data_IF_085623932626
#
_entry.id   IF_085623932626
#
_cell.length_a   1.000
_cell.length_b   1.000
_cell.length_c   1.000
_cell.angle_alpha   90.00
_cell.angle_beta   90.00
_cell.angle_gamma   90.00
#
_symmetry.space_group_name_H-M   'P 1'
#
loop_
_entity.id
_entity.type
_entity.pdbx_description
1 polymer ?
#
# COMPACT_ATOMS: atom_id res chain seq x y z
N UNK A 1 26.98 -47.86 70.07
CA UNK A 1 26.68 -47.98 68.79
C UNK A 1 26.07 -47.26 68.07
N UNK A 2 26.64 -45.60 67.52
CA UNK A 2 26.52 -44.99 66.87
C UNK A 2 26.91 -45.11 65.47
N UNK A 3 25.51 -44.83 64.53
CA UNK A 3 25.25 -44.69 63.22
C UNK A 3 25.87 -43.27 62.74
N UNK A 4 26.37 -43.02 61.59
CA UNK A 4 26.70 -41.35 61.26
C UNK A 4 25.97 -42.08 60.20
N UNK A 5 25.14 -40.81 59.35
CA UNK A 5 24.83 -40.65 58.13
C UNK A 5 25.62 -39.63 57.40
N UNK A 6 26.84 -40.08 56.77
CA UNK A 6 26.94 -39.04 56.11
C UNK A 6 26.30 -38.23 54.40
N UNK A 7 25.99 -36.76 54.77
CA UNK A 7 24.76 -36.63 54.17
C UNK A 7 25.71 -35.69 53.04
N UNK A 8 25.68 -36.03 51.66
CA UNK A 8 26.26 -36.36 50.18
C UNK A 8 25.57 -34.86 49.68
N UNK A 9 25.97 -33.88 50.00
CA UNK A 9 25.35 -32.44 49.07
C UNK A 9 25.44 -32.65 47.49
N UNK A 10 24.30 -32.59 47.01
CA UNK A 10 24.23 -32.26 45.14
C UNK A 10 24.61 -30.51 45.08
N UNK A 11 25.57 -30.52 44.30
CA UNK A 11 25.52 -29.53 43.65
C UNK A 11 24.94 -29.01 42.60
N UNK A 12 23.70 -28.54 42.65
CA UNK A 12 23.07 -28.27 40.93
C UNK A 12 23.31 -26.79 40.53
N UNK A 13 24.28 -27.04 39.56
CA UNK A 13 24.27 -25.76 38.72
C UNK A 13 23.92 -25.46 38.04
N UNK A 14 22.60 -24.60 38.22
CA UNK A 14 21.47 -23.26 37.69
C UNK A 14 22.12 -22.89 36.20
N UNK A 15 21.79 -23.60 35.19
CA UNK A 15 22.18 -23.11 33.51
C UNK A 15 21.17 -22.05 33.70
N UNK A 16 21.29 -20.85 33.85
CA UNK A 16 20.39 -19.63 33.60
C UNK A 16 20.70 -19.58 32.02
N UNK A 17 19.57 -20.19 31.35
CA UNK A 17 19.16 -19.56 29.93
C UNK A 17 18.93 -18.15 29.98
N UNK A 18 19.88 -17.25 29.01
CA UNK A 18 19.41 -16.18 28.65
C UNK A 18 18.11 -16.17 27.69
N UNK A 19 17.75 -15.94 27.93
CA UNK A 19 16.49 -15.58 26.45
C UNK A 19 17.02 -14.42 26.01
N UNK A 20 17.58 -14.65 24.51
CA UNK A 20 17.82 -14.01 24.06
C UNK A 20 16.56 -13.29 23.25
N UNK A 21 16.76 -11.93 23.65
CA UNK A 21 15.46 -10.96 22.73
C UNK A 21 15.83 -11.03 21.37
N UNK A 22 15.72 -11.64 20.58
CA UNK A 22 15.87 -10.87 18.89
C UNK A 22 15.00 -9.68 19.06
N UNK A 23 15.37 -8.76 18.62
CA UNK A 23 14.61 -7.20 18.23
C UNK A 23 13.81 -8.15 17.34
N UNK A 24 12.55 -7.93 17.43
CA UNK A 24 11.43 -8.54 16.67
C UNK A 24 11.66 -6.78 15.59
N UNK A 25 12.16 -6.94 14.67
CA UNK A 25 11.79 -6.12 13.41
C UNK A 25 10.31 -6.46 13.06
N UNK A 26 9.28 -6.90 13.60
CA UNK A 26 8.27 -6.78 13.22
C UNK A 26 7.01 -5.18 12.65
N UNK A 27 7.29 -4.91 11.69
CA UNK A 27 6.31 -3.95 11.68
C UNK A 27 4.86 -4.57 12.00
N UNK A 28 4.13 -3.88 13.40
CA UNK A 28 3.48 -4.47 14.43
C UNK A 28 1.87 -4.27 13.45
N UNK A 29 1.07 -5.32 13.51
CA UNK A 29 -0.02 -5.33 13.17
C UNK A 29 -0.62 -3.56 13.15
N UNK A 30 -0.79 -3.25 11.91
CA UNK A 30 -1.60 -2.12 11.68
C UNK A 30 -0.50 -1.26 10.98
N UNK A 31 0.84 -1.09 10.82
CA UNK A 31 1.70 -0.37 10.17
C UNK A 31 1.22 -0.59 8.62
N UNK A 32 1.12 0.34 7.76
CA UNK A 32 1.13 0.38 6.38
C UNK A 32 2.90 -0.48 5.81
N UNK A 33 2.56 -1.11 4.52
CA UNK A 33 3.69 -1.90 4.13
C UNK A 33 4.55 -1.01 3.41
N UNK A 34 5.97 -1.48 3.14
CA UNK A 34 6.63 -0.26 2.33
C UNK A 34 6.29 -0.43 0.71
N UNK A 35 5.59 0.98 0.30
CA UNK A 35 5.59 0.79 -1.02
C UNK A 35 5.83 0.16 -2.22
N UNK A 36 7.15 0.00 -1.92
CA UNK A 36 8.14 -0.24 -3.20
C UNK A 36 7.32 -2.04 -3.25
N UNK A 37 6.75 -2.32 -2.28
CA UNK A 37 6.25 -3.72 -2.62
C UNK A 37 5.02 -3.75 -3.87
N UNK A 38 4.47 -2.90 -4.07
CA UNK A 38 3.48 -2.37 -4.77
C UNK A 38 3.37 -1.92 -6.16
N UNK A 39 4.57 -2.02 -6.24
CA UNK A 39 5.30 -1.41 -7.89
C UNK A 39 6.01 -2.50 -8.33
N UNK A 40 6.05 -2.87 -9.97
CA UNK A 40 6.82 -4.02 -10.92
C UNK A 40 7.16 -3.05 -11.70
N UNK A 41 8.03 -2.56 -12.49
CA UNK A 41 8.30 -2.43 -13.43
C UNK A 41 9.28 -3.02 -14.47
N UNK A 42 9.13 -3.25 -16.02
CA UNK A 42 9.47 -3.91 -17.20
C UNK A 42 10.38 -2.53 -17.79
N UNK A 43 12.08 -2.20 -17.94
CA UNK A 43 12.18 -0.93 -17.95
C UNK A 43 12.55 -1.28 -19.68
N UNK A 44 12.83 -2.76 -20.20
CA UNK A 44 12.68 -3.32 -21.80
C UNK A 44 11.61 -2.28 -22.59
N UNK A 45 10.24 -3.15 -21.82
CA UNK A 45 9.09 -2.76 -22.57
C UNK A 45 8.31 -1.98 -22.06
N UNK A 46 9.14 -0.87 -21.03
CA UNK A 46 8.45 0.47 -20.73
C UNK A 46 7.04 0.22 -19.82
N UNK A 47 6.82 -1.26 -18.84
CA UNK A 47 5.86 -1.23 -18.39
C UNK A 47 5.96 -1.28 -17.25
N UNK A 48 4.82 -1.19 -16.53
CA UNK A 48 4.81 -1.00 -14.79
C UNK A 48 3.50 -1.22 -14.37
N UNK A 49 3.72 -2.49 -13.35
CA UNK A 49 2.51 -2.90 -12.52
C UNK A 49 2.44 -2.19 -11.15
N UNK A 50 1.08 -1.59 -10.56
CA UNK A 50 0.68 -0.97 -10.14
C UNK A 50 -0.07 -2.07 -9.06
N UNK A 51 0.11 -2.31 -7.78
CA UNK A 51 -1.42 -2.61 -6.85
C UNK A 51 -1.52 -1.96 -6.07
N UNK A 52 -3.22 -1.34 -5.98
CA UNK A 52 -3.59 -0.21 -5.09
C UNK A 52 -4.96 -1.15 -4.40
N UNK A 53 -4.25 -1.12 -2.80
CA UNK A 53 -5.56 -2.32 -1.92
C UNK A 53 -6.62 -0.81 -1.32
N UNK A 54 -7.31 -0.52 -1.36
CA UNK A 54 -8.44 0.26 -0.95
C UNK A 54 -9.29 0.18 0.08
N UNK A 55 -8.67 0.72 1.06
CA UNK A 55 -8.87 0.26 2.62
C UNK A 55 -8.28 -0.92 3.05
N UNK A 56 -6.95 -0.48 3.16
CA UNK A 56 -6.15 -1.66 3.49
C UNK A 56 -6.00 -1.60 4.97
N UNK A 57 -6.15 -3.04 5.35
CA UNK A 57 -6.51 -2.67 7.06
C UNK A 57 -5.32 -2.50 8.11
N UNK A 58 -4.76 -1.39 7.98
CA UNK A 58 -3.64 -0.77 8.72
C UNK A 58 -4.38 0.61 9.68
N UNK A 59 -4.68 0.18 10.93
CA UNK A 59 -5.44 1.06 11.91
C UNK A 59 -6.54 1.27 11.66
N UNK A 60 -7.01 2.56 12.15
CA UNK A 60 -8.40 2.91 12.00
C UNK A 60 -8.98 3.77 11.23
N UNK A 61 -8.13 3.92 10.19
CA UNK A 61 -8.33 5.18 8.16
C UNK A 61 -9.14 3.58 7.74
N UNK A 62 -10.03 3.77 7.14
CA UNK A 62 -10.73 3.20 6.05
C UNK A 62 -10.39 3.79 4.46
N UNK A 63 -10.08 5.23 4.79
CA UNK A 63 -10.38 5.80 3.41
C UNK A 63 -8.03 5.76 2.70
N UNK A 64 -8.03 4.07 2.70
CA UNK A 64 -6.22 4.80 2.33
C UNK A 64 -6.10 4.01 0.99
N UNK A 65 -5.03 3.63 0.20
CA UNK A 65 -4.30 3.20 -0.79
C UNK A 65 -3.40 2.55 -0.09
N UNK A 66 -3.06 1.31 0.28
CA UNK A 66 -2.37 0.50 0.86
C UNK A 66 -1.67 0.95 2.28
N UNK A 67 -2.53 1.04 3.35
CA UNK A 67 -2.88 1.94 3.97
C UNK A 67 -2.09 3.39 4.34
N UNK A 68 -2.11 4.00 3.22
CA UNK A 68 -1.98 5.39 3.00
C UNK A 68 -2.75 6.66 2.67
N UNK A 69 -3.28 7.71 3.25
CA UNK A 69 -4.51 8.51 2.77
C UNK A 69 -3.37 9.77 2.38
N UNK A 70 -4.46 10.64 2.07
CA UNK A 70 -4.55 12.02 1.99
C UNK A 70 -2.85 12.36 0.96
N UNK A 71 -2.68 11.68 0.27
CA UNK A 71 -1.69 11.99 -0.64
C UNK A 71 -0.50 11.19 -0.06
N UNK A 72 -0.37 10.97 0.82
CA UNK A 72 1.12 10.48 1.61
C UNK A 72 1.59 9.37 0.76
N UNK A 73 1.04 8.65 -0.37
CA UNK A 73 1.29 7.53 -1.43
C UNK A 73 1.72 8.76 -2.62
N UNK A 74 3.08 8.24 -2.93
CA UNK A 74 3.30 9.23 -4.10
C UNK A 74 4.01 7.52 -4.87
N UNK A 75 3.29 7.96 -6.56
CA UNK A 75 3.77 7.24 -7.25
C UNK A 75 4.33 8.12 -8.67
N UNK A 76 5.31 7.81 -8.83
CA UNK A 76 5.98 8.23 -9.95
C UNK A 76 6.03 7.41 -11.24
N UNK A 77 6.04 7.67 -12.83
CA UNK A 77 5.54 7.35 -13.68
C UNK A 77 6.60 8.11 -14.87
N UNK A 78 7.19 7.82 -15.45
CA UNK A 78 7.37 8.95 -16.62
C UNK A 78 6.36 8.59 -17.92
N UNK A 79 6.76 9.42 -18.76
CA UNK A 79 5.65 9.89 -19.58
C UNK A 79 6.10 8.60 -21.03
N UNK A 80 4.82 8.17 -21.37
CA UNK A 80 4.88 7.07 -21.99
C UNK A 80 5.43 5.87 -21.68
N UNK A 81 4.91 5.46 -20.47
CA UNK A 81 5.12 3.92 -19.88
C UNK A 81 3.64 3.51 -19.70
N UNK A 82 3.80 1.95 -20.37
CA UNK A 82 2.48 1.76 -20.38
C UNK A 82 2.16 1.17 -18.34
N UNK A 83 0.82 1.62 -18.49
CA UNK A 83 0.59 1.52 -16.32
C UNK A 83 -0.37 0.84 -16.09
N UNK A 84 -0.07 -0.78 -16.10
CA UNK A 84 -1.10 -1.75 -15.14
C UNK A 84 -1.76 -1.57 -14.00
N UNK A 85 -2.92 -0.89 -14.08
CA UNK A 85 -3.21 -0.63 -12.31
C UNK A 85 -4.15 -1.91 -11.91
N UNK A 86 -3.74 -2.42 -10.90
CA UNK A 86 -4.60 -3.40 -10.27
C UNK A 86 -5.44 -2.81 -9.17
N UNK A 87 -6.13 -2.72 -8.79
CA UNK A 87 -7.03 -2.20 -7.54
C UNK A 87 -7.89 -3.41 -7.08
N UNK A 88 -7.89 -3.03 -6.07
CA UNK A 88 -8.88 -4.16 -5.11
C UNK A 88 -9.16 -3.39 -3.62
N UNK A 89 -10.30 -3.74 -3.62
CA UNK A 89 -11.23 -3.05 -2.84
C UNK A 89 -11.01 -4.55 -1.20
N UNK A 90 -9.97 -3.89 -0.60
CA UNK A 90 -10.46 -4.51 1.00
C UNK A 90 -11.17 -3.82 2.23
N UNK A 91 -11.70 -2.79 1.93
CA UNK A 91 -12.20 -2.03 2.80
C UNK A 91 -13.89 -2.28 3.62
N UNK A 92 -14.18 -1.83 4.02
CA UNK A 92 -15.77 -2.07 4.29
C UNK A 92 -16.70 -0.97 3.57
N UNK A 93 -16.12 -0.11 2.67
CA UNK A 93 -17.33 0.57 1.50
C UNK A 93 -16.99 0.21 0.20
N UNK A 94 -17.62 0.74 -0.70
CA UNK A 94 -17.25 0.60 -2.31
C UNK A 94 -16.31 1.77 -2.15
N UNK A 95 -15.22 1.28 -3.25
CA UNK A 95 -13.78 2.51 -3.66
C UNK A 95 -13.75 2.30 -5.13
N UNK A 96 -13.17 3.21 -5.63
CA UNK A 96 -12.35 3.05 -6.95
C UNK A 96 -11.26 3.56 -6.87
N UNK A 97 -10.24 3.10 -7.97
CA UNK A 97 -9.00 3.93 -8.63
C UNK A 97 -9.45 5.01 -9.68
N UNK A 98 -9.30 5.70 -10.25
CA UNK A 98 -9.59 6.76 -11.52
C UNK A 98 -8.37 7.69 -11.27
N UNK A 99 -7.52 7.86 -12.24
CA UNK A 99 -6.44 8.65 -12.72
C UNK A 99 -7.88 10.22 -13.30
N UNK A 100 -7.62 11.02 -12.05
CA UNK A 100 -7.75 12.94 -12.50
C UNK A 100 -6.81 13.29 -12.23
N UNK A 101 -7.03 14.66 -12.69
CA UNK A 101 -6.07 15.67 -13.12
C UNK A 101 -5.82 16.64 -11.48
N UNK A 102 -7.48 16.66 -10.57
CA UNK A 102 -7.13 17.29 -9.69
C UNK A 102 -8.37 16.51 -8.76
N UNK A 103 -8.03 18.06 -7.51
CA UNK A 103 -9.25 17.45 -6.88
C UNK A 103 -10.51 17.75 -7.09
N UNK A 104 -11.45 16.90 -6.60
CA UNK A 104 -13.14 16.94 -6.67
C UNK A 104 -13.50 16.52 -8.39
N UNK A 105 -12.61 16.13 -8.84
CA UNK A 105 -12.91 15.87 -10.05
C UNK A 105 -13.50 14.36 -10.03
N UNK A 106 -14.90 14.44 -11.17
CA UNK A 106 -15.72 13.53 -11.25
C UNK A 106 -15.83 12.74 -12.21
N UNK A 107 -14.69 12.84 -12.85
CA UNK A 107 -14.22 11.53 -14.01
C UNK A 107 -12.88 11.67 -14.07
N UNK A 108 -12.83 10.20 -14.55
CA UNK A 108 -10.82 10.12 -15.11
C UNK A 108 -10.73 11.36 -15.82
N UNK A 109 -9.47 11.39 -16.07
CA UNK A 109 -8.70 12.36 -17.14
C UNK A 109 -9.02 11.71 -18.70
N UNK A 110 -8.86 10.34 -19.16
CA UNK A 110 -9.50 10.11 -20.15
C UNK A 110 -10.29 8.75 -19.58
N UNK A 111 -11.21 8.52 -20.93
CA UNK A 111 -12.28 6.98 -20.97
C UNK A 111 -11.37 5.79 -20.93
N UNK A 112 -11.38 4.97 -19.67
CA UNK A 112 -11.46 4.02 -19.33
C UNK A 112 -10.12 4.03 -18.08
N UNK A 113 -9.20 5.02 -18.03
CA UNK A 113 -8.30 5.37 -17.32
C UNK A 113 -8.66 4.94 -15.59
N UNK A 114 -10.00 4.19 -15.20
CA UNK A 114 -10.34 4.05 -13.82
C UNK A 114 -10.66 2.53 -13.80
N UNK A 115 -11.16 2.21 -12.92
CA UNK A 115 -12.03 0.99 -12.35
C UNK A 115 -13.28 1.41 -13.44
N UNK A 116 -13.88 -0.14 -13.78
CA UNK A 116 -15.80 0.17 -13.92
C UNK A 116 -16.44 1.28 -13.36
N UNK A 117 -17.51 1.72 -13.40
CA UNK A 117 -17.97 2.14 -12.75
C UNK A 117 -17.47 3.36 -11.50
N UNK A 118 -16.59 4.02 -11.87
CA UNK A 118 -15.76 4.64 -10.57
C UNK A 118 -16.98 5.67 -9.50
N UNK A 119 -17.48 6.11 -9.85
CA UNK A 119 -18.63 6.81 -9.30
C UNK A 119 -19.58 5.90 -8.44
N UNK A 120 -19.59 4.68 -8.47
CA UNK A 120 -20.38 3.68 -7.61
C UNK A 120 -19.45 2.74 -7.13
N UNK A 121 -18.18 2.74 -7.78
CA UNK A 121 -17.12 2.18 -7.24
C UNK A 121 -17.21 0.10 -7.15
N UNK A 122 -15.71 0.08 -6.71
CA UNK A 122 -16.22 -1.82 -6.51
C UNK A 122 -16.44 -1.63 -5.32
N UNK A 123 -17.80 -2.95 -4.77
CA UNK A 123 -17.87 -3.57 -3.61
C UNK A 123 -16.76 -4.11 -3.05
N UNK A 124 -16.84 -3.55 -1.57
CA UNK A 124 -15.58 -4.67 -0.80
C UNK A 124 -15.44 -6.35 -1.36
N UNK A 125 -14.18 -6.95 -1.34
CA UNK A 125 -14.06 -7.94 -1.87
C UNK A 125 -13.56 -7.96 -3.18
N UNK A 126 -13.77 -7.03 -3.93
CA UNK A 126 -13.74 -7.10 -5.74
C UNK A 126 -12.95 -6.60 -5.90
N UNK A 127 -12.20 -6.62 -7.21
CA UNK A 127 -11.12 -5.98 -7.78
C UNK A 127 -11.21 -5.55 -9.12
N UNK A 128 -10.40 -4.78 -9.94
CA UNK A 128 -10.44 -4.71 -11.29
C UNK A 128 -9.67 -4.27 -11.71
N UNK A 129 -8.87 -4.14 -13.12
CA UNK A 129 -7.74 -3.70 -13.93
C UNK A 129 -8.09 -2.53 -14.63
N UNK A 130 -7.60 -1.82 -14.96
CA UNK A 130 -7.65 -0.40 -15.87
C UNK A 130 -5.78 -0.27 -16.56
N UNK A 131 -6.01 0.12 -17.96
CA UNK A 131 -4.46 0.24 -18.38
C UNK A 131 -4.69 1.73 -18.35
N UNK A 132 -3.61 2.62 -18.23
CA UNK A 132 -3.38 4.10 -18.81
C UNK A 132 -2.10 4.34 -19.41
N UNK A 133 -1.65 5.58 -20.39
CA UNK A 133 -0.42 5.72 -20.71
C UNK A 133 -0.16 7.25 -20.79
N UNK A 134 0.05 7.89 -19.56
CA UNK A 134 0.19 9.34 -19.70
C UNK A 134 1.58 9.64 -20.60
N UNK A 135 0.63 10.75 -21.79
CA UNK A 135 1.25 11.41 -22.39
C UNK A 135 2.13 12.90 -22.08
N UNK A 136 1.81 13.23 -21.32
CA UNK A 136 2.40 14.41 -20.68
C UNK A 136 2.24 14.52 -19.29
N UNK A 137 3.36 15.10 -19.06
CA UNK A 137 4.22 15.20 -17.28
C UNK A 137 3.20 16.48 -16.79
N UNK A 138 3.33 16.23 -15.35
CA UNK A 138 2.58 16.80 -14.63
C UNK A 138 2.08 16.04 -13.69
N UNK A 139 1.50 16.64 -12.35
CA UNK A 139 0.73 16.17 -11.22
C UNK A 139 -0.41 15.79 -11.71
N UNK A 140 -1.37 14.51 -11.38
CA UNK A 140 -2.52 13.72 -11.20
C UNK A 140 -2.26 13.44 -10.01
N UNK A 141 -3.71 12.67 -9.81
CA UNK A 141 -4.17 11.70 -8.60
C UNK A 141 -4.38 10.51 -9.13
N UNK A 142 -4.33 9.35 -8.21
CA UNK A 142 -5.02 8.59 -8.31
C UNK A 142 -6.12 8.34 -7.35
N UNK A 143 -7.49 8.35 -7.45
CA UNK A 143 -8.26 9.02 -6.63
C UNK A 143 -9.59 8.05 -6.40
N UNK A 144 -10.38 7.65 -5.43
CA UNK A 144 -11.71 7.23 -5.36
C UNK A 144 -12.58 8.20 -5.92
N UNK A 145 -13.41 7.82 -6.71
CA UNK A 145 -14.75 8.45 -7.51
C UNK A 145 -16.04 8.62 -6.33
N UNK A 146 -15.90 7.60 -5.44
CA UNK A 146 -17.20 7.62 -4.88
C UNK A 146 -17.58 8.53 -3.94
N UNK A 147 -18.49 9.17 -3.88
CA UNK A 147 -18.87 10.55 -3.14
C UNK A 147 -18.37 10.21 -1.66
N UNK A 148 -17.57 10.89 -1.37
CA UNK A 148 -17.07 11.35 -0.05
C UNK A 148 -15.89 11.07 0.07
N UNK A 149 -15.33 10.02 -0.46
CA UNK A 149 -13.93 9.28 -0.13
C UNK A 149 -12.79 9.97 -0.68
N UNK A 150 -12.44 10.74 -1.63
CA UNK A 150 -11.64 11.33 -1.62
C UNK A 150 -11.55 12.79 -1.02
N UNK A 151 -12.23 13.14 -0.19
CA UNK A 151 -12.72 14.25 0.12
C UNK A 151 -12.69 13.50 2.33
N UNK A 152 -12.37 12.00 2.34
CA UNK A 152 -12.34 11.44 3.37
C UNK A 152 -10.79 11.07 3.24
N UNK A 153 -10.33 11.73 2.12
CA UNK A 153 -8.32 11.09 2.36
C UNK A 153 -8.40 9.76 1.39
N UNK A 154 -9.26 9.53 0.26
CA UNK A 154 -8.95 8.90 -0.35
C UNK A 154 -8.36 8.64 -1.45
N UNK A 155 -7.08 9.06 -1.84
CA UNK A 155 -6.31 9.48 -2.72
C UNK A 155 -4.84 9.25 -2.58
N UNK A 156 -3.92 8.84 -3.53
CA UNK A 156 -2.29 9.10 -3.92
C UNK A 156 -1.75 9.91 -4.77
N UNK A 157 -1.17 10.92 -4.78
CA UNK A 157 -0.16 11.75 -5.57
C UNK A 157 0.40 10.70 -6.81
N UNK A 158 0.34 11.27 -7.95
CA UNK A 158 0.80 10.63 -9.63
C UNK A 158 1.57 11.61 -10.34
N UNK A 159 3.04 11.47 -10.28
CA UNK A 159 3.46 12.16 -10.80
C UNK A 159 4.28 11.84 -12.08
N UNK A 160 4.01 12.58 -13.38
CA UNK A 160 4.17 12.14 -14.47
C UNK A 160 5.47 12.95 -14.49
N UNK A 161 6.57 12.07 -15.35
CA UNK A 161 7.63 12.87 -15.07
C UNK A 161 8.24 12.88 -16.83
N UNK A 162 9.06 14.07 -17.22
CA UNK A 162 9.67 13.54 -18.38
C UNK A 162 10.87 12.63 -18.61
N UNK A 163 11.08 12.19 -16.93
CA UNK A 163 12.04 10.60 -17.51
C UNK A 163 12.50 9.72 -16.26
N UNK A 164 13.07 8.96 -16.26
CA UNK A 164 13.65 8.77 -14.96
C UNK A 164 12.62 7.09 -15.07
N UNK A 165 12.82 6.29 -13.80
CA UNK A 165 12.29 5.46 -13.74
C UNK A 165 10.66 4.75 -12.56
N UNK A 166 9.99 4.43 -13.25
CA UNK A 166 9.04 4.38 -12.08
C UNK A 166 9.09 4.26 -10.61
N UNK A 167 8.18 4.71 -9.65
CA UNK A 167 8.74 4.51 -8.37
C UNK A 167 7.11 4.54 -7.64
N UNK A 168 7.47 4.30 -6.63
CA UNK A 168 6.46 3.94 -5.39
C UNK A 168 6.89 4.75 -3.95
N UNK A 169 7.10 6.07 -3.52
CA UNK A 169 7.23 6.32 -2.26
C UNK A 169 6.18 6.96 -1.16
N UNK A 170 6.65 7.09 0.12
CA UNK A 170 5.64 8.08 0.99
C UNK A 170 6.02 9.47 0.76
N UNK A 171 5.55 10.52 1.19
CA UNK A 171 6.08 11.54 1.80
C UNK A 171 5.28 11.89 2.77
N UNK A 172 6.42 11.66 3.97
CA UNK A 172 6.42 12.10 5.47
C UNK A 172 6.67 13.98 5.96
#
# INVERSE_FOLDING_TARGET
>A
MGLRWVAMGCLGIAVLAAAGCDPVTGTGPGSPPDPKGYIHSDPVRRAVVITLIAGYPAGDYQFNYNGYGNGTLVISIPVGWEVTVQCENRGTVPNSCAVVRGRDDVSPVEPGWSTPDPTRGLDPGRSATFVFSPSTSGSYRIASLVGGNEASGMWADLEVTAGGAPAMRTEG
#
